data_IF_125219442185
#
_entry.id   IF_125219442185
#
_cell.length_a   1.000
_cell.length_b   1.000
_cell.length_c   1.000
_cell.angle_alpha   90.00
_cell.angle_beta   90.00
_cell.angle_gamma   90.00
#
_symmetry.space_group_name_H-M   'P 1'
#
loop_
_entity.id
_entity.type
_entity.pdbx_description
1 polymer ?
#
# COMPACT_ATOMS: atom_id res chain seq x y z
N UNK A 1 -57.22 33.29 20.20
CA UNK A 1 -56.23 32.97 18.96
C UNK A 1 -54.77 32.87 19.91
N UNK A 2 -54.97 31.38 20.94
CA UNK A 2 -53.62 31.06 21.52
C UNK A 2 -52.30 30.79 20.44
N UNK A 3 -51.09 31.94 20.37
CA UNK A 3 -50.17 31.05 19.96
C UNK A 3 -48.89 30.35 20.46
N UNK A 4 -49.43 28.88 20.10
CA UNK A 4 -48.82 27.81 20.97
C UNK A 4 -47.41 28.20 19.70
N UNK A 5 -46.63 28.49 19.99
CA UNK A 5 -44.91 28.48 19.86
C UNK A 5 -44.32 27.52 21.21
N UNK A 6 -44.44 26.50 20.59
CA UNK A 6 -43.92 25.38 21.37
C UNK A 6 -41.91 25.45 20.89
N UNK A 7 -41.34 26.19 22.32
CA UNK A 7 -39.59 26.52 22.24
C UNK A 7 -39.23 25.31 22.04
N UNK A 8 -38.55 25.45 20.62
CA UNK A 8 -37.31 23.98 20.19
C UNK A 8 -36.14 24.36 21.32
N UNK A 9 -35.86 23.54 21.98
CA UNK A 9 -34.49 23.30 23.26
C UNK A 9 -33.40 23.72 22.24
N UNK A 10 -32.81 25.18 22.60
CA UNK A 10 -31.74 25.50 21.74
C UNK A 10 -30.45 24.76 22.84
N UNK A 11 -30.38 23.85 22.64
CA UNK A 11 -28.92 23.15 23.13
C UNK A 11 -28.51 21.24 21.97
N UNK A 12 -28.40 21.95 21.49
CA UNK A 12 -28.05 21.07 20.14
C UNK A 12 -26.42 20.67 20.86
N UNK A 13 -26.55 19.65 21.58
CA UNK A 13 -24.91 18.85 22.33
C UNK A 13 -24.57 18.17 20.57
N UNK A 14 -23.44 18.84 20.01
CA UNK A 14 -22.70 18.38 18.66
C UNK A 14 -23.56 17.02 18.32
N UNK A 15 -24.27 16.88 17.20
CA UNK A 15 -24.62 15.61 17.02
C UNK A 15 -23.71 14.63 16.54
N UNK A 16 -23.36 13.64 17.33
CA UNK A 16 -21.93 12.89 17.44
C UNK A 16 -21.88 12.46 15.87
N UNK A 17 -20.61 12.14 14.99
CA UNK A 17 -20.30 11.99 13.85
C UNK A 17 -20.51 10.40 14.07
N UNK A 18 -21.50 9.65 13.45
CA UNK A 18 -21.96 7.99 13.22
C UNK A 18 -20.61 7.71 12.27
N UNK A 19 -19.84 6.81 12.56
CA UNK A 19 -19.12 6.17 11.89
C UNK A 19 -19.90 4.55 11.39
N UNK A 20 -19.84 4.23 10.28
CA UNK A 20 -20.46 2.97 9.78
C UNK A 20 -19.08 1.88 9.33
N UNK A 21 -18.99 1.01 10.28
CA UNK A 21 -17.71 0.03 9.57
C UNK A 21 -16.69 0.24 10.32
N UNK A 22 -16.12 -1.03 11.43
CA UNK A 22 -15.10 -0.96 12.21
C UNK A 22 -13.66 -1.40 11.48
N UNK A 23 -13.62 -1.42 10.75
CA UNK A 23 -12.31 -1.84 9.68
C UNK A 23 -11.13 -0.39 10.34
N UNK A 24 -9.94 -0.56 9.42
CA UNK A 24 -8.68 0.05 9.34
C UNK A 24 -9.63 1.95 9.45
N UNK A 25 -9.92 2.16 8.48
CA UNK A 25 -10.87 3.50 7.27
C UNK A 25 -11.72 3.58 8.87
N UNK A 26 -12.68 2.64 9.64
CA UNK A 26 -13.31 3.62 10.41
C UNK A 26 -12.62 3.89 11.60
N UNK A 27 -11.66 2.73 11.97
CA UNK A 27 -10.88 3.04 13.33
C UNK A 27 -9.93 4.04 13.38
N UNK A 28 -9.17 4.60 11.94
CA UNK A 28 -8.56 5.70 12.23
C UNK A 28 -9.52 6.82 12.39
N UNK A 29 -10.68 7.14 11.30
CA UNK A 29 -11.63 7.97 11.53
C UNK A 29 -12.06 8.30 13.49
N UNK A 30 -12.24 7.76 13.41
CA UNK A 30 -12.68 7.57 15.24
C UNK A 30 -11.65 7.76 16.01
N UNK A 31 -10.19 7.71 15.61
CA UNK A 31 -8.91 7.83 16.17
C UNK A 31 -8.65 9.58 15.80
N UNK A 32 -9.05 9.72 14.85
CA UNK A 32 -8.62 11.17 14.53
C UNK A 32 -10.07 12.13 15.10
N UNK A 33 -10.93 11.83 15.10
CA UNK A 33 -12.28 12.62 15.85
C UNK A 33 -11.88 12.93 17.27
N UNK A 34 -11.48 11.44 17.79
CA UNK A 34 -11.53 11.27 19.71
C UNK A 34 -9.77 12.65 19.50
N UNK A 35 -8.82 12.69 19.20
CA UNK A 35 -7.65 13.38 19.19
C UNK A 35 -8.29 14.97 18.86
N UNK A 36 -9.41 15.24 18.11
CA UNK A 36 -9.95 16.95 17.79
C UNK A 36 -10.94 16.79 18.65
N UNK A 37 -11.41 16.10 20.01
CA UNK A 37 -12.66 16.12 20.40
C UNK A 37 -13.96 16.30 20.15
N UNK A 38 -13.77 15.52 19.14
CA UNK A 38 -15.33 15.47 18.18
C UNK A 38 -16.26 14.16 18.71
N UNK A 39 -17.49 14.24 19.13
CA UNK A 39 -17.88 12.96 19.91
C UNK A 39 -18.42 11.93 18.60
N UNK A 40 -18.64 10.89 18.80
CA UNK A 40 -18.05 10.07 17.65
C UNK A 40 -19.50 8.63 18.44
N UNK A 41 -20.01 7.89 17.36
CA UNK A 41 -20.51 6.57 17.30
C UNK A 41 -19.83 5.64 16.19
N UNK A 42 -19.49 4.82 17.06
CA UNK A 42 -18.90 3.73 15.54
C UNK A 42 -19.60 2.38 15.42
N UNK A 43 -20.41 2.11 14.80
CA UNK A 43 -21.14 0.88 14.55
C UNK A 43 -20.67 0.02 13.50
N UNK A 44 -20.40 -1.11 13.94
CA UNK A 44 -19.69 -2.58 13.20
C UNK A 44 -20.89 -3.36 13.40
N UNK A 45 -20.83 -4.34 12.69
CA UNK A 45 -22.08 -5.47 12.34
C UNK A 45 -21.35 -6.64 12.30
N UNK A 46 -19.98 -6.80 12.74
CA UNK A 46 -19.62 -7.93 13.19
C UNK A 46 -19.26 -7.78 15.14
N UNK A 47 -19.02 -9.13 15.18
CA UNK A 47 -18.47 -9.35 16.98
C UNK A 47 -17.03 -8.76 16.96
N UNK A 48 -16.50 -8.17 16.32
CA UNK A 48 -15.35 -7.62 15.75
C UNK A 48 -14.96 -6.68 15.38
N UNK A 49 -13.66 -5.86 15.51
CA UNK A 49 -13.38 -4.40 15.16
C UNK A 49 -11.72 -5.32 14.40
N UNK A 50 -11.76 -4.34 12.97
CA UNK A 50 -10.27 -4.76 12.48
C UNK A 50 -10.72 -4.54 10.97
N UNK A 51 -11.73 -4.88 10.64
CA UNK A 51 -12.31 -5.28 9.21
C UNK A 51 -11.82 -6.71 8.93
N UNK A 52 -11.09 -6.31 7.23
CA UNK A 52 -10.89 -7.31 6.80
C UNK A 52 -9.56 -7.59 7.09
N UNK A 53 -8.50 -6.85 8.22
CA UNK A 53 -7.10 -7.19 8.50
C UNK A 53 -7.50 -7.86 9.82
N UNK A 54 -7.33 -9.24 10.43
CA UNK A 54 -7.29 -10.17 10.28
C UNK A 54 -5.86 -11.04 10.40
N UNK A 55 -5.87 -11.48 11.57
CA UNK A 55 -4.53 -12.40 11.73
C UNK A 55 -4.97 -13.72 12.77
N UNK A 56 -4.85 -14.85 12.39
CA UNK A 56 -4.61 -16.06 12.98
C UNK A 56 -3.30 -16.71 13.49
N UNK A 57 -3.74 -17.17 14.42
CA UNK A 57 -2.22 -17.67 15.34
C UNK A 57 -2.61 -19.60 15.75
N UNK A 58 -1.20 -20.24 15.75
CA UNK A 58 -1.79 -21.77 15.38
C UNK A 58 -0.26 -21.82 16.41
N UNK A 59 -0.87 -22.89 17.64
CA UNK A 59 -0.12 -22.99 18.35
C UNK A 59 0.58 -24.10 18.30
N UNK A 60 1.54 -24.30 18.53
CA UNK A 60 2.45 -25.75 18.56
C UNK A 60 3.73 -26.01 17.59
N UNK A 61 4.26 -24.69 16.75
CA UNK A 61 5.49 -24.62 15.85
C UNK A 61 6.39 -24.23 16.58
N UNK A 62 7.10 -24.45 17.78
CA UNK A 62 7.94 -24.37 18.19
C UNK A 62 7.42 -23.14 19.43
N UNK A 63 8.68 -21.98 19.91
CA UNK A 63 8.53 -21.57 21.45
C UNK A 63 8.01 -19.96 20.77
N UNK A 64 7.07 -19.73 19.53
CA UNK A 64 6.33 -19.00 18.98
C UNK A 64 5.18 -19.21 18.02
N UNK A 65 3.86 -18.94 18.20
CA UNK A 65 2.68 -19.17 17.68
C UNK A 65 3.24 -19.44 15.80
N UNK A 66 2.54 -20.12 14.78
CA UNK A 66 2.41 -19.51 13.74
C UNK A 66 1.40 -18.50 13.24
N UNK A 67 1.90 -17.72 12.82
CA UNK A 67 1.04 -16.94 12.27
C UNK A 67 0.66 -16.85 10.53
N UNK A 68 -0.98 -16.38 10.46
CA UNK A 68 -1.69 -16.48 9.18
C UNK A 68 -2.31 -15.32 9.08
N UNK A 69 -2.03 -14.78 7.80
CA UNK A 69 -2.71 -13.50 8.04
C UNK A 69 -3.96 -13.90 6.68
N UNK A 70 -5.13 -13.03 6.96
CA UNK A 70 -6.60 -13.42 5.93
C UNK A 70 -6.94 -12.88 5.15
N UNK A 71 -5.76 -11.56 4.98
CA UNK A 71 -6.08 -10.49 3.93
C UNK A 71 -4.75 -9.69 3.69
N UNK A 72 -4.50 -8.30 4.38
CA UNK A 72 -3.35 -7.68 4.11
C UNK A 72 -2.36 -8.26 5.22
N UNK A 73 -1.67 -8.71 4.30
CA UNK A 73 -0.02 -9.62 5.02
C UNK A 73 1.06 -8.46 6.08
N UNK A 74 1.02 -7.14 4.97
CA UNK A 74 2.13 -6.06 5.00
C UNK A 74 1.75 -4.88 4.68
N UNK A 75 2.33 -3.52 5.05
CA UNK A 75 2.11 -2.32 4.72
C UNK A 75 3.77 -2.18 3.63
N UNK A 76 3.24 -0.85 2.94
CA UNK A 76 4.30 0.06 2.25
C UNK A 76 5.06 0.98 3.58
N UNK A 77 6.07 0.70 4.18
CA UNK A 77 6.58 1.61 4.92
C UNK A 77 7.10 3.00 4.43
N UNK A 78 8.37 2.96 2.91
CA UNK A 78 8.70 4.44 2.71
C UNK A 78 7.42 4.65 1.50
N UNK A 79 6.74 4.10 0.87
CA UNK A 79 6.08 5.43 -0.07
C UNK A 79 4.45 5.64 0.46
N UNK A 80 3.99 4.87 1.25
CA UNK A 80 2.91 4.89 2.19
C UNK A 80 3.15 5.18 4.22
N UNK A 81 3.65 6.36 4.36
CA UNK A 81 4.11 6.44 5.94
C UNK A 81 3.11 6.45 7.01
N UNK A 82 1.98 6.52 7.01
CA UNK A 82 0.75 6.42 7.38
C UNK A 82 0.57 5.35 8.61
N UNK A 83 0.86 4.28 7.77
CA UNK A 83 0.89 3.13 8.86
C UNK A 83 1.67 2.98 10.17
N UNK A 84 3.15 3.40 9.55
CA UNK A 84 4.07 3.73 10.36
C UNK A 84 4.27 4.92 11.07
N UNK A 85 3.75 6.10 10.78
CA UNK A 85 3.04 7.42 11.76
C UNK A 85 1.87 6.86 12.83
N UNK A 86 1.13 6.02 12.35
CA UNK A 86 -0.15 5.56 13.28
C UNK A 86 1.21 4.09 14.10
N UNK A 87 1.64 4.20 13.64
CA UNK A 87 2.57 2.76 14.42
C UNK A 87 2.90 3.27 15.96
N UNK A 88 3.76 4.35 15.44
CA UNK A 88 4.37 5.53 16.45
C UNK A 88 3.68 6.08 17.14
N UNK A 89 2.77 6.89 16.76
CA UNK A 89 1.14 6.84 17.80
C UNK A 89 0.87 6.08 18.68
N UNK A 90 0.60 5.34 18.38
CA UNK A 90 0.22 4.32 19.28
C UNK A 90 1.38 3.09 20.19
N UNK A 91 2.72 4.04 19.94
CA UNK A 91 3.81 3.20 20.63
C UNK A 91 3.99 2.01 20.25
N UNK A 92 3.61 1.51 19.13
CA UNK A 92 4.07 -0.18 18.52
C UNK A 92 5.69 -0.23 17.76
N UNK A 93 6.75 0.65 18.61
CA UNK A 93 7.96 0.95 17.59
C UNK A 93 8.67 -0.50 17.68
N UNK A 94 8.33 -1.05 18.78
CA UNK A 94 9.13 -2.29 19.43
C UNK A 94 8.34 -3.84 18.41
N UNK A 95 6.79 -3.58 18.25
CA UNK A 95 6.42 -4.83 17.24
C UNK A 95 6.83 -4.72 15.78
N UNK A 96 7.41 -3.40 15.21
CA UNK A 96 7.77 -3.64 14.01
C UNK A 96 8.75 -4.88 13.11
N UNK A 97 8.27 -5.52 12.41
CA UNK A 97 8.41 -6.45 11.52
C UNK A 97 9.54 -6.22 10.01
N UNK A 98 10.19 -6.14 9.93
CA UNK A 98 11.02 -5.99 8.51
C UNK A 98 10.86 -7.92 7.50
N UNK A 99 11.03 -7.42 6.45
CA UNK A 99 10.78 -8.64 5.51
C UNK A 99 12.13 -9.42 5.78
N UNK A 100 12.22 -10.98 5.69
CA UNK A 100 13.29 -11.34 6.25
C UNK A 100 14.68 -11.72 5.00
N UNK A 101 15.65 -11.24 5.57
CA UNK A 101 16.89 -10.94 4.87
C UNK A 101 17.53 -11.90 3.73
N UNK A 102 17.23 -13.42 4.90
CA UNK A 102 17.68 -14.40 3.94
C UNK A 102 17.51 -15.12 2.38
N UNK A 103 16.06 -14.91 2.44
CA UNK A 103 15.35 -15.19 0.75
C UNK A 103 15.09 -14.01 0.13
N UNK A 104 15.19 -12.65 -0.15
CA UNK A 104 14.48 -11.68 -1.06
C UNK A 104 14.48 -11.91 -2.08
N UNK A 105 13.78 -13.08 -2.91
CA UNK A 105 13.53 -13.66 -3.87
C UNK A 105 11.87 -13.53 -4.27
N UNK A 106 11.67 -12.60 -4.96
CA UNK A 106 10.21 -12.16 -5.76
C UNK A 106 10.21 -13.42 -7.17
N UNK A 107 9.60 -13.78 -7.67
CA UNK A 107 9.77 -15.02 -8.63
C UNK A 107 8.50 -14.93 -9.68
N UNK A 108 8.49 -14.78 -10.44
CA UNK A 108 7.80 -15.17 -11.99
C UNK A 108 7.79 -16.25 -12.80
N UNK A 109 6.20 -17.00 -12.73
CA UNK A 109 6.21 -17.79 -13.57
C UNK A 109 6.15 -17.92 -14.79
N UNK A 110 7.02 -18.42 -15.54
CA UNK A 110 7.19 -18.47 -16.69
C UNK A 110 7.17 -19.60 -17.70
N UNK A 111 6.59 -19.86 -18.75
CA UNK A 111 6.76 -21.38 -18.73
C UNK A 111 6.96 -22.25 -17.95
N UNK A 112 6.23 -22.26 -16.86
CA UNK A 112 6.16 -23.47 -15.79
C UNK A 112 7.09 -23.60 -15.37
N UNK A 113 8.11 -22.24 -14.76
CA UNK A 113 9.18 -22.45 -14.12
C UNK A 113 9.38 -21.01 -13.23
N UNK A 114 9.87 -20.68 -12.16
CA UNK A 114 9.99 -19.88 -11.40
C UNK A 114 11.14 -19.11 -11.63
N UNK A 115 11.10 -18.01 -12.42
CA UNK A 115 12.06 -17.09 -12.72
C UNK A 115 12.28 -15.75 -12.29
N UNK A 116 13.58 -16.06 -11.39
CA UNK A 116 13.72 -15.06 -10.28
C UNK A 116 13.57 -13.44 -10.85
N UNK A 117 12.92 -12.49 -9.87
CA UNK A 117 12.64 -11.05 -10.49
C UNK A 117 14.25 -10.58 -10.34
N UNK A 118 15.10 -9.66 -11.52
CA UNK A 118 16.16 -9.12 -11.68
C UNK A 118 16.73 -7.98 -10.20
N UNK A 119 17.24 -8.34 -9.35
CA UNK A 119 18.06 -7.02 -8.53
C UNK A 119 17.61 -5.80 -9.60
N UNK A 120 17.63 -4.84 -8.59
CA UNK A 120 17.49 -3.15 -8.84
C UNK A 120 15.97 -3.47 -9.59
N UNK A 121 15.15 -3.70 -10.01
CA UNK A 121 14.12 -3.40 -10.41
C UNK A 121 12.99 -2.57 -9.06
N UNK A 122 12.93 -1.32 -9.59
CA UNK A 122 11.82 -0.46 -8.68
C UNK A 122 10.51 -0.47 -9.48
N UNK A 123 9.68 -1.92 -9.26
CA UNK A 123 8.88 -2.16 -9.49
C UNK A 123 8.67 -2.74 -10.62
N UNK A 124 8.66 -1.99 -12.13
CA UNK A 124 8.92 -2.56 -13.39
C UNK A 124 9.70 -1.82 -13.79
N UNK A 125 11.03 -0.84 -13.12
CA UNK A 125 11.52 0.08 -14.00
C UNK A 125 13.12 -0.57 -13.38
N UNK A 126 14.15 -0.69 -14.26
CA UNK A 126 15.05 -1.31 -14.45
C UNK A 126 15.81 -0.40 -13.67
N UNK A 127 17.03 -0.24 -12.12
CA UNK A 127 17.70 0.69 -11.75
C UNK A 127 19.19 0.08 -11.76
N UNK A 128 19.66 -1.31 -12.58
CA UNK A 128 20.54 -1.86 -12.35
C UNK A 128 20.49 -2.57 -13.80
N UNK A 129 21.54 -2.67 -14.85
CA UNK A 129 20.91 -2.58 -16.34
C UNK A 129 21.43 -3.97 -16.46
N UNK A 130 22.77 -4.26 -15.38
CA UNK A 130 23.90 -5.15 -16.01
C UNK A 130 22.95 -6.55 -15.42
N UNK A 131 22.24 -6.30 -13.95
CA UNK A 131 21.34 -7.43 -13.86
C UNK A 131 19.79 -8.00 -14.55
N UNK A 132 19.82 -6.69 -15.19
CA UNK A 132 18.58 -6.83 -15.77
C UNK A 132 18.73 -7.76 -17.04
N UNK A 133 19.79 -7.57 -17.78
CA UNK A 133 20.09 -7.67 -18.89
C UNK A 133 20.73 -8.94 -18.70
N UNK A 134 21.20 -9.20 -17.67
CA UNK A 134 21.25 -11.55 -17.01
C UNK A 134 20.36 -11.84 -16.76
N UNK A 135 19.24 -11.24 -16.84
CA UNK A 135 18.17 -12.07 -16.37
C UNK A 135 17.55 -12.84 -17.50
N UNK A 136 16.49 -14.50 -17.20
CA UNK A 136 15.86 -14.94 -18.31
C UNK A 136 14.93 -14.65 -18.45
N UNK A 137 14.28 -13.60 -17.83
CA UNK A 137 12.67 -13.05 -17.38
C UNK A 137 12.31 -12.49 -18.44
N UNK A 138 13.34 -12.37 -19.52
CA UNK A 138 12.77 -11.40 -21.16
C UNK A 138 13.68 -11.92 -21.97
N UNK A 139 12.93 -11.75 -23.06
CA UNK A 139 13.62 -12.22 -24.49
C UNK A 139 14.83 -10.43 -24.74
N UNK A 140 15.85 -11.03 -25.13
CA UNK A 140 16.72 -10.11 -25.92
C UNK A 140 16.14 -8.89 -26.45
N UNK A 141 15.43 -9.08 -27.04
CA UNK A 141 14.18 -7.89 -28.17
C UNK A 141 13.44 -7.29 -27.16
N UNK A 142 12.63 -7.42 -25.95
CA UNK A 142 12.40 -7.44 -25.01
C UNK A 142 12.87 -6.01 -23.92
N UNK A 143 14.23 -6.65 -23.27
CA UNK A 143 15.17 -5.95 -22.70
C UNK A 143 15.70 -4.71 -23.52
N UNK A 144 16.21 -5.25 -24.69
CA UNK A 144 16.54 -4.29 -25.73
C UNK A 144 15.17 -2.95 -26.22
N UNK A 145 14.06 -3.17 -25.73
CA UNK A 145 12.72 -2.56 -25.99
C UNK A 145 12.64 -2.26 -24.70
N UNK A 146 12.91 -2.31 -23.75
CA UNK A 146 12.96 -1.70 -22.32
C UNK A 146 13.81 -0.58 -21.82
N UNK A 147 15.31 -1.04 -22.49
CA UNK A 147 16.39 -0.24 -22.47
C UNK A 147 16.10 0.79 -23.34
N UNK A 148 15.73 1.12 -23.88
CA UNK A 148 15.40 1.98 -25.37
C UNK A 148 13.95 3.04 -25.12
N UNK A 149 13.42 2.99 -23.56
CA UNK A 149 12.44 3.76 -22.68
C UNK A 149 12.79 5.10 -22.89
N UNK A 150 14.39 5.42 -22.55
CA UNK A 150 14.44 7.21 -22.62
C UNK A 150 14.77 7.45 -23.81
N UNK A 151 14.26 6.98 -24.95
CA UNK A 151 14.20 7.29 -26.23
C UNK A 151 12.83 7.91 -26.45
N UNK A 152 11.76 7.34 -25.94
CA UNK A 152 10.57 7.39 -25.99
C UNK A 152 9.75 9.12 -25.41
N UNK A 153 9.22 9.00 -26.57
CA UNK A 153 8.83 10.92 -26.33
C UNK A 153 8.10 10.48 -25.28
N UNK A 154 7.81 12.09 -24.23
CA UNK A 154 6.84 11.68 -23.59
C UNK A 154 5.22 12.15 -23.51
N UNK A 155 4.51 11.38 -23.32
CA UNK A 155 2.88 11.89 -23.84
C UNK A 155 2.75 13.59 -23.39
N UNK A 156 2.17 13.64 -24.58
CA UNK A 156 2.03 15.27 -24.32
C UNK A 156 0.30 15.37 -23.45
N UNK A 157 -0.18 14.48 -23.75
CA UNK A 157 -1.69 14.69 -23.06
C UNK A 157 -1.78 15.03 -21.62
N UNK A 158 -2.94 14.77 -20.93
CA UNK A 158 -3.09 14.52 -19.42
C UNK A 158 -4.76 14.02 -18.99
N UNK A 159 -5.01 13.26 -19.97
CA UNK A 159 -6.15 11.93 -20.02
C UNK A 159 -5.73 10.89 -19.16
N UNK A 160 -6.45 10.15 -18.69
CA UNK A 160 -6.26 9.08 -18.22
C UNK A 160 -5.38 7.82 -19.16
N UNK A 161 -4.93 6.76 -18.95
CA UNK A 161 -4.87 5.44 -19.86
C UNK A 161 -4.61 4.11 -18.82
N UNK A 162 -4.80 2.95 -19.44
CA UNK A 162 -4.59 1.94 -19.02
C UNK A 162 -2.87 1.82 -18.51
N UNK A 163 -2.77 0.80 -17.09
CA UNK A 163 -1.46 1.35 -17.02
C UNK A 163 -1.12 -0.31 -17.77
N UNK A 164 -1.92 -0.82 -18.69
CA UNK A 164 -1.14 -1.84 -19.94
C UNK A 164 -0.92 -0.73 -21.23
N UNK A 165 -1.17 0.49 -21.61
CA UNK A 165 -1.07 1.32 -22.60
C UNK A 165 0.06 2.02 -22.51
N UNK A 166 -0.32 2.42 -20.80
CA UNK A 166 1.10 3.28 -20.44
C UNK A 166 2.79 2.33 -20.58
N UNK A 167 2.34 0.90 -20.19
CA UNK A 167 3.58 0.39 -20.05
C UNK A 167 3.80 0.03 -21.31
N UNK A 168 3.12 -0.56 -22.35
CA UNK A 168 3.41 -1.18 -23.97
C UNK A 168 4.40 0.13 -24.29
N UNK A 169 3.54 1.19 -24.16
CA UNK A 169 4.34 2.68 -25.02
C UNK A 169 5.75 2.83 -24.40
N UNK A 170 5.97 2.60 -22.96
CA UNK A 170 7.16 3.12 -22.42
C UNK A 170 8.34 2.42 -22.85
N UNK A 171 7.68 0.57 -22.17
CA UNK A 171 8.53 -0.44 -22.13
C UNK A 171 7.90 -1.60 -23.28
N UNK A 172 8.01 -1.67 -23.88
CA UNK A 172 7.07 -2.43 -24.76
C UNK A 172 5.96 -3.54 -24.09
N UNK A 173 5.46 -4.58 -25.25
CA UNK A 173 4.28 -5.94 -24.93
C UNK A 173 5.02 -6.44 -23.89
N UNK A 174 6.29 -6.77 -23.75
CA UNK A 174 6.78 -7.85 -22.96
C UNK A 174 6.88 -7.44 -21.90
N UNK A 175 6.99 -6.33 -21.09
CA UNK A 175 7.28 -5.61 -20.41
C UNK A 175 5.55 -5.67 -19.44
N UNK A 176 4.54 -5.49 -20.59
CA UNK A 176 3.39 -5.93 -19.73
C UNK A 176 2.77 -7.10 -19.40
N UNK A 177 3.78 -8.00 -20.38
CA UNK A 177 3.22 -9.45 -20.00
C UNK A 177 3.93 -10.35 -18.56
N UNK A 178 5.52 -9.52 -18.41
CA UNK A 178 6.67 -10.29 -17.61
C UNK A 178 6.53 -9.55 -16.61
N UNK A 179 6.21 -8.25 -16.48
CA UNK A 179 6.82 -7.15 -15.62
C UNK A 179 4.80 -6.69 -14.71
N UNK A 180 4.31 -5.97 -15.93
CA UNK A 180 2.60 -5.12 -15.29
C UNK A 180 1.87 -6.21 -14.72
N UNK A 181 1.50 -7.36 -15.62
CA UNK A 181 0.56 -8.65 -15.29
C UNK A 181 0.94 -8.95 -14.13
N UNK A 182 1.72 -9.68 -13.70
CA UNK A 182 1.99 -10.12 -12.64
C UNK A 182 1.74 -9.86 -11.16
N UNK A 183 2.76 -8.34 -11.27
CA UNK A 183 2.52 -7.55 -10.80
C UNK A 183 0.96 -6.99 -10.00
N UNK A 184 0.42 -6.49 -10.58
CA UNK A 184 -1.11 -5.79 -10.53
C UNK A 184 -2.07 -6.78 -10.18
N UNK A 185 -1.77 -8.13 -11.15
CA UNK A 185 -2.77 -9.18 -10.84
C UNK A 185 -2.32 -9.49 -9.06
N UNK A 186 -0.94 -9.51 -8.09
CA UNK A 186 -0.72 -9.60 -7.27
C UNK A 186 -1.26 -8.28 -6.16
N UNK A 187 -1.47 -7.25 -6.42
CA UNK A 187 -1.78 -6.27 -5.78
C UNK A 187 -3.48 -6.39 -5.95
N UNK A 188 -4.26 -6.13 -7.39
CA UNK A 188 -5.51 -5.46 -7.22
C UNK A 188 -6.03 -6.85 -7.62
N UNK A 189 -6.28 -7.79 -8.45
CA UNK A 189 -6.33 -9.49 -8.95
C UNK A 189 -7.51 -8.58 -9.47
N UNK A 190 -6.77 -7.75 -10.51
CA UNK A 190 -7.10 -6.85 -12.35
C UNK A 190 -6.57 -6.70 -13.34
N UNK A 191 -6.58 -6.82 -14.18
CA UNK A 191 -6.08 -7.00 -15.43
C UNK A 191 -5.64 -5.90 -15.60
N UNK A 192 -4.33 -5.35 -16.66
CA UNK A 192 -3.62 -3.92 -16.44
C UNK A 192 -4.28 -3.20 -17.50
N UNK A 193 -4.94 -3.87 -18.53
CA UNK A 193 -5.70 -3.09 -19.67
C UNK A 193 -6.96 -2.22 -19.20
N UNK A 194 -7.76 -2.75 -17.73
CA UNK A 194 -8.65 -2.30 -17.44
C UNK A 194 -8.55 -1.10 -15.92
N UNK A 195 -6.74 -1.25 -15.69
CA UNK A 195 -7.12 -0.64 -14.78
C UNK A 195 -6.54 0.85 -14.93
N UNK A 196 -6.65 2.23 -14.38
CA UNK A 196 -6.54 3.58 -14.76
C UNK A 196 -5.09 3.61 -13.78
N UNK A 197 -4.30 4.04 -14.58
CA UNK A 197 -2.97 4.56 -14.25
C UNK A 197 -3.01 5.92 -13.13
N UNK A 198 -3.76 6.47 -13.69
CA UNK A 198 -3.53 7.51 -12.42
C UNK A 198 -4.13 7.88 -11.05
N UNK A 199 -5.25 6.53 -11.09
CA UNK A 199 -5.49 5.60 -9.80
C UNK A 199 -4.91 5.20 -9.16
N UNK A 200 -4.14 4.62 -10.00
CA UNK A 200 -3.25 2.99 -8.99
C UNK A 200 -1.86 3.31 -9.20
N UNK A 201 -1.14 4.08 -10.48
CA UNK A 201 0.23 4.25 -10.16
C UNK A 201 0.66 5.76 -10.90
N UNK A 202 -0.54 6.71 -10.55
CA UNK A 202 0.14 8.13 -10.51
C UNK A 202 1.52 8.57 -10.90
N UNK A 203 2.57 7.87 -9.90
CA UNK A 203 3.69 8.05 -10.10
C UNK A 203 4.26 7.95 -11.56
N UNK A 204 4.01 7.32 -12.16
CA UNK A 204 4.89 6.85 -13.34
C UNK A 204 4.41 7.63 -14.50
N UNK A 205 3.13 8.79 -14.21
CA UNK A 205 2.67 9.66 -15.08
C UNK A 205 3.91 11.21 -14.63
N UNK A 206 3.83 10.91 -13.74
CA UNK A 206 4.63 11.96 -12.52
C UNK A 206 5.70 12.08 -13.27
N UNK A 207 6.86 10.77 -13.17
CA UNK A 207 8.16 10.32 -13.46
C UNK A 207 7.99 10.90 -15.34
N UNK A 208 7.84 10.48 -15.87
CA UNK A 208 7.26 10.65 -17.04
C UNK A 208 6.99 12.09 -17.83
N UNK A 209 6.18 12.91 -17.11
CA UNK A 209 5.87 14.52 -17.28
C UNK A 209 7.09 15.18 -16.32
N UNK A 210 7.56 14.47 -15.58
CA UNK A 210 8.97 15.46 -14.82
C UNK A 210 10.53 15.35 -15.53
N UNK A 211 10.63 14.29 -15.79
CA UNK A 211 12.16 13.58 -16.16
C UNK A 211 11.69 13.33 -17.90
N UNK A 212 11.12 13.06 -18.78
CA UNK A 212 10.72 12.92 -19.97
C UNK A 212 11.05 10.65 -20.08
N UNK A 213 11.06 10.26 -19.35
CA UNK A 213 11.40 9.14 -19.18
C UNK A 213 11.58 8.46 -17.73
N UNK A 214 11.13 7.03 -17.35
CA UNK A 214 10.69 6.53 -16.30
C UNK A 214 12.48 5.75 -15.46
N UNK A 215 13.09 5.28 -16.44
CA UNK A 215 14.20 5.02 -16.05
C UNK A 215 15.16 6.48 -15.73
N UNK A 216 15.35 7.37 -16.48
CA UNK A 216 15.80 8.76 -16.43
C UNK A 216 15.79 9.16 -15.33
N UNK A 217 14.57 9.23 -14.84
CA UNK A 217 13.71 9.83 -13.38
C UNK A 217 13.96 9.31 -12.85
N UNK A 218 13.85 7.62 -12.41
CA UNK A 218 14.39 6.96 -11.38
C UNK A 218 15.97 7.10 -11.03
N UNK A 219 16.44 7.12 -11.89
CA UNK A 219 18.10 7.48 -11.65
C UNK A 219 18.49 8.63 -11.22
N UNK A 220 17.86 9.99 -11.97
CA UNK A 220 17.94 11.06 -11.24
C UNK A 220 17.61 11.61 -9.54
N UNK A 221 16.50 10.71 -9.29
CA UNK A 221 15.91 10.56 -7.68
C UNK A 221 16.58 9.64 -7.23
N UNK A 222 17.44 8.98 -7.29
CA UNK A 222 18.77 8.36 -6.81
C UNK A 222 19.69 8.92 -6.50
N UNK A 223 19.89 9.63 -7.66
CA UNK A 223 21.74 10.33 -7.66
C UNK A 223 21.65 11.69 -6.48
N UNK A 224 20.11 11.97 -6.52
CA UNK A 224 19.96 13.34 -5.65
C UNK A 224 19.91 13.03 -4.54
N UNK A 225 18.98 12.13 -4.10
CA UNK A 225 19.17 10.85 -2.32
C UNK A 225 20.67 10.63 -1.71
N UNK A 226 21.22 10.36 -2.84
CA UNK A 226 23.13 9.83 -2.62
C UNK A 226 23.59 11.00 -2.06
N UNK A 227 23.59 12.22 -3.54
CA UNK A 227 23.98 13.64 -2.98
C UNK A 227 23.39 14.57 -1.22
N UNK A 228 22.20 14.13 -0.84
CA UNK A 228 21.53 14.84 -0.06
C UNK A 228 22.14 14.04 1.36
N UNK A 229 22.76 12.96 1.60
CA UNK A 229 23.46 12.24 2.67
C UNK A 229 21.75 12.30 3.64
N UNK A 230 20.93 11.40 3.03
CA UNK A 230 19.61 11.02 3.98
C UNK A 230 20.80 9.63 4.64
N UNK A 231 21.02 9.53 6.05
CA UNK A 231 21.43 8.52 6.93
C UNK A 231 20.17 8.52 7.40
N UNK A 232 19.53 7.48 7.10
CA UNK A 232 18.11 6.81 7.27
C UNK A 232 18.76 6.46 8.72
N UNK A 233 19.26 7.30 10.06
CA UNK A 233 19.40 6.76 11.38
C UNK A 233 18.42 5.62 11.71
N UNK A 234 19.15 4.70 11.88
CA UNK A 234 19.02 3.07 12.50
C UNK A 234 18.42 2.45 12.67
N UNK A 235 17.07 2.24 11.73
CA UNK A 235 16.24 2.08 11.39
C UNK A 235 16.30 0.95 10.37
N UNK A 236 16.69 -0.34 10.17
CA UNK A 236 16.72 -1.30 9.20
C UNK A 236 15.12 -1.19 8.68
N UNK A 237 14.64 -0.06 7.72
CA UNK A 237 13.46 -0.05 6.81
C UNK A 237 13.67 -0.98 5.77
N UNK A 238 12.55 -2.30 5.63
CA UNK A 238 12.05 -2.60 4.48
C UNK A 238 10.62 -2.24 3.71
N UNK A 239 11.05 -2.43 2.43
CA UNK A 239 9.70 -2.26 1.73
C UNK A 239 8.18 -2.24 2.04
N UNK A 240 8.24 -3.61 2.31
CA UNK A 240 7.51 -4.23 2.94
C UNK A 240 7.59 -4.57 4.75
N UNK A 241 6.74 -3.89 5.36
CA UNK A 241 6.80 -3.98 7.13
C UNK A 241 5.22 -4.80 7.72
N UNK A 242 5.44 -5.34 8.70
CA UNK A 242 4.13 -6.10 9.47
C UNK A 242 4.48 -5.90 10.71
N UNK A 243 3.89 -6.43 11.81
CA UNK A 243 4.24 -6.11 12.96
C UNK A 243 4.36 -7.97 13.40
N UNK A 244 5.18 -8.29 14.92
CA UNK A 244 5.85 -9.60 15.34
C UNK A 244 4.67 -10.16 15.15
N UNK A 245 3.43 -9.63 16.15
CA UNK A 245 2.21 -10.12 16.72
C UNK A 245 1.26 -10.54 15.22
N UNK A 246 1.59 -10.21 13.93
CA UNK A 246 0.88 -9.88 12.64
C UNK A 246 0.18 -8.65 12.85
N UNK A 247 -0.40 -8.21 11.85
CA UNK A 247 -1.20 -6.96 10.65
C UNK A 247 -2.07 -6.70 12.11
N UNK A 248 -3.33 -7.24 12.85
CA UNK A 248 -4.27 -7.05 13.43
C UNK A 248 -3.50 -6.66 14.19
N UNK A 249 -2.37 -7.11 14.84
CA UNK A 249 -1.52 -5.79 16.31
C UNK A 249 -2.16 -4.43 16.09
N UNK A 250 -1.65 -4.01 14.72
CA UNK A 250 -2.27 -2.15 14.49
C UNK A 250 -3.59 -1.75 14.41
N UNK A 251 -4.93 -2.73 14.49
CA UNK A 251 -6.41 -2.61 14.74
C UNK A 251 -6.62 -2.81 16.29
N UNK A 252 -5.72 -3.90 16.84
CA UNK A 252 -6.29 -3.55 18.02
C UNK A 252 -5.90 -3.07 18.70
N UNK A 253 -4.38 -2.50 18.54
CA UNK A 253 -4.11 -1.33 19.74
C UNK A 253 -4.49 0.26 19.31
N UNK A 254 -5.26 0.17 18.13
CA UNK A 254 -6.20 1.38 17.90
C UNK A 254 -7.25 0.79 18.88
N UNK A 255 -8.06 0.06 18.58
CA UNK A 255 -9.49 -0.11 19.24
C UNK A 255 -9.50 -0.04 20.45
N UNK A 256 -8.69 -0.68 21.05
CA UNK A 256 -8.15 -0.60 22.95
C UNK A 256 -7.34 0.82 23.00
N UNK A 257 -7.86 1.91 22.36
CA UNK A 257 -7.58 3.35 22.82
C UNK A 257 -8.85 4.39 22.19
N UNK A 258 -9.80 3.52 21.59
CA UNK A 258 -11.21 4.33 21.55
C UNK A 258 -12.00 4.40 22.76
N UNK A 259 -12.90 5.48 22.68
CA UNK A 259 -13.49 5.78 24.15
C UNK A 259 -15.15 5.73 23.50
N UNK A 260 -15.44 6.04 22.43
CA UNK A 260 -17.02 5.83 21.49
C UNK A 260 -17.57 4.46 21.17
N UNK A 261 -17.33 3.54 21.94
CA UNK A 261 -17.91 2.74 21.92
C UNK A 261 -19.35 1.79 22.42
N UNK A 262 -20.13 2.21 21.67
CA UNK A 262 -21.34 1.25 22.28
C UNK A 262 -21.36 -0.16 21.15
N UNK A 263 -21.51 -1.11 22.07
CA UNK A 263 -21.53 -2.61 21.42
C UNK A 263 -22.92 -2.94 20.95
N UNK A 264 -22.31 -3.16 19.66
CA UNK A 264 -24.03 -3.99 18.80
C UNK A 264 -24.93 -3.34 18.61
N UNK A 265 -25.38 -2.81 17.51
CA UNK A 265 -26.83 -2.96 17.36
C UNK A 265 -27.26 -4.23 17.01
N UNK A 266 -28.00 -4.86 18.38
CA UNK A 266 -28.75 -5.98 18.34
C UNK A 266 -29.23 -6.27 17.05
N UNK A 267 -28.79 -7.79 16.88
CA UNK A 267 -29.87 -8.23 15.58
C UNK A 267 -31.20 -7.92 15.39
N UNK A 268 -31.07 -7.32 14.49
CA UNK A 268 -32.42 -6.98 13.73
C UNK A 268 -33.48 -8.18 13.23
#
# INVERSE_FOLDING_TARGET
>A
MSDNRTSHPTSQSPLPVAIIGGGITGLTAAWELQKAGVPYVLLEKSERLGGKIQTERFDGFGDAPFIVERAGDAFLAAQKPWAMELAYELGLDDQILTTNPAQPAVHILKDGVLVPVPAGLQLIIPTNHDTFLASPLMSEDGKARVLAEEAIDPYAGNDDESVADFVRRRLGDEAVEMLAEPLLSGIYSAHPEEQSLLATFPRYRQLEQKYGSLIGGVRKIMEEGRSRGVEEKGRNLTTFMTFVGGTETLTKALAARLIGTEQGIGKV
#
